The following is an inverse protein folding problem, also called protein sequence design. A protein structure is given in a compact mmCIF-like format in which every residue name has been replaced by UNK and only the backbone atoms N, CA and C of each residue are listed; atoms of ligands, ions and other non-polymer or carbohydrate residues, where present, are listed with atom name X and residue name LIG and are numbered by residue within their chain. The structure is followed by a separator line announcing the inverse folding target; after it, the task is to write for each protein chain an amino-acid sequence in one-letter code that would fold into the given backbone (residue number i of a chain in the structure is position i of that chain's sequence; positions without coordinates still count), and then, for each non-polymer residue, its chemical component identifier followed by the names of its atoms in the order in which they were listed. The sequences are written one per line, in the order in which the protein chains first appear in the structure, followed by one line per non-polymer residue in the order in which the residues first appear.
data_IF_523651086732
#
_entry.id   IF_523651086732
#
_cell.length_a   1.000
_cell.length_b   1.000
_cell.length_c   1.000
_cell.angle_alpha   90.00
_cell.angle_beta   90.00
_cell.angle_gamma   90.00
#
_symmetry.space_group_name_H-M   'P 1'
#
loop_
_entity.id
_entity.type
_entity.pdbx_description
1 polymer ?
#
# COMPACT_ATOMS: atom_id res chain seq x y z
N UNK A 1 -19.41 -49.41 -39.60
CA UNK A 1 -20.25 -48.13 -38.61
C UNK A 1 -19.71 -48.07 -37.19
N UNK A 2 -18.91 -47.17 -37.41
CA UNK A 2 -18.07 -47.64 -35.43
C UNK A 2 -19.22 -46.51 -34.74
N UNK A 3 -20.42 -46.55 -33.73
CA UNK A 3 -20.49 -45.62 -32.73
C UNK A 3 -19.96 -46.30 -31.06
N UNK A 4 -18.86 -45.25 -31.14
CA UNK A 4 -18.16 -44.95 -29.83
C UNK A 4 -19.10 -44.66 -28.36
N UNK A 5 -19.32 -45.56 -27.75
CA UNK A 5 -19.41 -45.40 -26.31
C UNK A 5 -18.83 -44.98 -25.39
N UNK A 6 -18.88 -43.63 -25.35
CA UNK A 6 -17.94 -42.85 -24.37
C UNK A 6 -18.09 -43.41 -22.46
N UNK A 7 -16.59 -43.80 -22.34
CA UNK A 7 -16.33 -43.89 -20.88
C UNK A 7 -16.38 -42.85 -20.10
N UNK A 8 -17.35 -43.09 -19.08
CA UNK A 8 -17.52 -41.79 -18.22
C UNK A 8 -16.03 -42.22 -17.39
N UNK A 9 -14.95 -41.28 -17.39
CA UNK A 9 -13.96 -41.73 -16.72
C UNK A 9 -14.20 -40.31 -15.20
N UNK A 10 -15.22 -40.69 -14.51
CA UNK A 10 -15.15 -40.02 -13.00
C UNK A 10 -13.73 -40.35 -12.23
N UNK A 11 -12.87 -39.03 -12.40
CA UNK A 11 -12.08 -39.44 -12.14
C UNK A 11 -11.77 -37.77 -11.34
N UNK A 12 -11.77 -37.38 -10.35
CA UNK A 12 -11.18 -36.39 -9.44
C UNK A 12 -11.89 -36.14 -8.22
N UNK A 13 -12.22 -37.19 -7.30
CA UNK A 13 -12.18 -37.08 -5.98
C UNK A 13 -11.05 -36.76 -5.59
N UNK A 14 -10.42 -35.85 -5.68
CA UNK A 14 -9.19 -35.55 -4.47
C UNK A 14 -9.04 -34.20 -4.53
N UNK A 15 -8.76 -33.80 -3.10
CA UNK A 15 -8.15 -32.57 -2.38
C UNK A 15 -8.01 -31.23 -3.07
N UNK A 16 -8.82 -30.13 -2.85
CA UNK A 16 -8.25 -28.97 -2.69
C UNK A 16 -9.25 -28.17 -0.94
N UNK A 17 -9.05 -28.77 0.35
CA UNK A 17 -9.23 -28.53 1.37
C UNK A 17 -8.14 -28.14 2.38
N UNK A 18 -8.32 -26.59 1.54
CA UNK A 18 -7.08 -25.71 2.92
C UNK A 18 -5.86 -26.02 2.93
N UNK A 19 -4.91 -25.73 1.88
CA UNK A 19 -3.91 -25.04 2.16
C UNK A 19 -4.40 -23.61 2.04
N UNK A 20 -4.67 -22.88 3.59
CA UNK A 20 -4.87 -21.69 3.52
C UNK A 20 -3.50 -20.80 3.23
N UNK A 21 -3.11 -21.01 1.95
CA UNK A 21 -2.08 -20.42 0.99
C UNK A 21 -2.26 -19.09 1.99
N UNK A 22 -1.01 -18.68 2.87
CA UNK A 22 -1.34 -17.10 3.71
C UNK A 22 -1.34 -16.19 1.97
N UNK A 23 -2.55 -15.42 1.65
CA UNK A 23 -2.31 -14.78 0.88
C UNK A 23 -0.49 -14.24 0.53
N UNK A 24 -0.27 -14.44 -0.44
CA UNK A 24 1.22 -13.90 -0.80
C UNK A 24 1.38 -12.05 0.03
N UNK A 25 1.80 -11.85 0.68
CA UNK A 25 2.12 -10.56 1.07
C UNK A 25 2.25 -9.38 -0.14
N UNK A 26 1.02 -8.68 -0.05
CA UNK A 26 1.06 -7.68 -1.16
C UNK A 26 1.66 -6.46 -0.77
N UNK A 27 3.00 -6.40 -1.14
CA UNK A 27 3.64 -4.80 -1.11
C UNK A 27 2.59 -3.80 -1.68
N UNK A 28 2.89 -2.55 -1.24
CA UNK A 28 1.69 -1.52 -1.44
C UNK A 28 2.50 -1.19 -2.75
N UNK A 29 1.66 -0.77 -3.69
CA UNK A 29 1.91 0.41 -5.18
C UNK A 29 2.85 1.28 -4.78
N UNK A 30 3.11 1.86 -6.02
CA UNK A 30 3.71 3.60 -5.55
C UNK A 30 2.47 4.51 -6.05
N UNK A 31 1.37 3.72 -6.35
CA UNK A 31 -0.17 4.54 -5.94
C UNK A 31 -0.31 5.01 -4.79
N UNK A 32 -0.56 3.48 -3.68
CA UNK A 32 -0.97 3.20 -2.77
C UNK A 32 0.15 3.93 -1.89
N UNK A 33 1.49 3.82 -1.62
CA UNK A 33 2.52 5.10 -0.68
C UNK A 33 1.86 6.41 -1.43
N UNK A 34 1.75 7.24 -2.40
CA UNK A 34 1.47 8.78 -2.64
C UNK A 34 -0.08 8.69 -2.05
N UNK A 35 -0.69 7.71 -1.97
CA UNK A 35 -1.71 8.18 -1.61
C UNK A 35 -2.27 8.26 -0.14
N UNK A 36 -1.11 7.23 0.82
CA UNK A 36 -0.33 7.46 1.72
C UNK A 36 -0.23 8.61 2.49
N UNK A 37 1.10 9.68 1.46
CA UNK A 37 1.94 10.31 1.93
C UNK A 37 1.13 11.52 1.76
N UNK A 38 0.03 11.37 1.06
CA UNK A 38 -1.16 12.42 0.42
C UNK A 38 -2.41 13.07 2.25
N UNK A 39 -2.77 11.52 2.40
CA UNK A 39 -2.95 11.36 3.38
C UNK A 39 -2.32 11.89 4.98
N UNK A 40 -1.47 11.62 5.25
CA UNK A 40 -0.47 12.20 6.20
C UNK A 40 0.03 13.76 6.00
N UNK A 41 0.46 13.81 4.59
CA UNK A 41 0.32 15.53 4.93
C UNK A 41 -0.74 16.32 5.02
N UNK A 42 -2.04 16.32 4.58
CA UNK A 42 -3.31 16.51 5.13
C UNK A 42 -3.33 16.38 7.00
N UNK A 43 -3.29 15.06 7.57
CA UNK A 43 -3.73 15.25 8.68
C UNK A 43 -2.14 15.93 9.52
N UNK A 44 -1.18 15.92 9.38
CA UNK A 44 0.14 16.91 9.89
C UNK A 44 -0.25 17.92 9.26
N UNK A 45 -1.12 18.87 8.19
CA UNK A 45 -1.46 20.29 8.09
C UNK A 45 -2.20 20.80 9.23
N UNK A 46 -3.67 19.74 9.23
CA UNK A 46 -4.20 19.96 10.23
C UNK A 46 -3.78 20.03 11.39
N UNK A 47 -3.02 19.28 11.89
CA UNK A 47 -2.56 19.52 13.01
C UNK A 47 -1.67 20.49 13.49
N UNK A 48 -0.85 21.01 12.40
CA UNK A 48 -0.25 22.29 12.56
C UNK A 48 -1.21 23.30 12.62
N UNK A 49 -2.30 23.67 12.09
CA UNK A 49 -3.23 24.84 12.12
C UNK A 49 -3.71 24.95 13.36
N UNK A 50 -4.06 23.23 13.98
CA UNK A 50 -4.35 23.48 15.24
C UNK A 50 -3.81 23.88 16.31
N UNK A 51 -2.71 23.93 16.60
CA UNK A 51 -1.25 24.09 17.33
C UNK A 51 -1.22 25.91 17.35
N UNK A 52 -1.65 25.97 16.26
CA UNK A 52 -1.69 27.83 15.72
C UNK A 52 -2.76 28.50 16.52
N UNK A 53 -2.20 29.84 17.06
CA UNK A 53 -3.32 30.93 17.71
C UNK A 53 -4.49 31.05 16.31
N UNK A 54 -5.36 30.96 16.23
CA UNK A 54 -6.90 31.68 15.47
C UNK A 54 -5.81 32.55 14.53
N UNK A 55 -6.55 32.73 13.46
CA UNK A 55 -5.78 33.79 12.07
C UNK A 55 -4.47 33.89 12.04
N UNK A 56 -3.69 33.31 12.62
CA UNK A 56 -1.85 33.19 12.18
C UNK A 56 -1.63 32.38 11.77
N UNK A 57 -1.86 31.46 11.46
CA UNK A 57 -1.65 30.13 10.57
C UNK A 57 -1.55 30.42 8.99
N UNK A 58 -0.69 30.17 8.38
CA UNK A 58 -0.36 30.09 6.92
C UNK A 58 0.39 28.88 6.85
N UNK A 59 -0.24 28.18 5.56
CA UNK A 59 0.56 26.92 5.22
C UNK A 59 -0.34 26.10 4.24
N UNK A 60 0.76 25.35 3.55
CA UNK A 60 -0.16 24.74 2.21
C UNK A 60 0.48 23.58 2.41
N UNK A 61 -0.13 22.50 1.67
CA UNK A 61 -0.16 20.73 1.90
C UNK A 61 0.99 20.69 0.25
N UNK A 62 2.01 20.19 0.22
CA UNK A 62 3.16 20.10 -0.97
C UNK A 62 2.24 18.66 -1.26
N UNK A 63 1.63 18.49 -2.53
CA UNK A 63 1.45 17.39 -2.95
C UNK A 63 2.49 16.44 -3.81
N UNK A 64 2.55 14.72 -3.73
CA UNK A 64 3.28 14.24 -4.00
C UNK A 64 2.57 14.19 -5.44
N UNK A 65 3.58 14.30 -6.23
CA UNK A 65 3.34 13.79 -8.21
C UNK A 65 2.97 12.44 -8.74
N UNK A 66 4.97 11.52 -8.19
CA UNK A 66 5.19 10.60 -8.07
C UNK A 66 5.90 10.04 -7.36
N UNK A 67 5.69 8.60 -6.85
CA UNK A 67 6.54 7.70 -6.23
C UNK A 67 7.25 6.37 -7.00
N UNK A 68 8.66 6.72 -7.24
CA UNK A 68 9.20 5.88 -8.04
C UNK A 68 11.31 5.17 -6.98
N UNK A 69 10.83 4.39 -7.71
CA UNK A 69 12.59 3.71 -6.78
C UNK A 69 11.86 2.52 -6.07
N UNK A 70 10.68 2.55 -5.80
CA UNK A 70 10.22 1.33 -4.56
C UNK A 70 10.10 0.29 -4.45
N UNK A 71 11.33 0.11 -2.65
CA UNK A 71 11.59 -1.32 -2.36
C UNK A 71 10.82 -1.39 -0.82
N UNK A 72 10.11 -2.58 -1.08
CA UNK A 72 9.66 -2.93 0.51
C UNK A 72 9.77 -4.12 1.00
N UNK A 73 10.47 -3.66 2.22
CA UNK A 73 10.45 -5.23 2.98
C UNK A 73 9.48 -5.48 4.05
N UNK A 74 8.92 -6.76 4.12
CA UNK A 74 8.23 -6.73 5.30
C UNK A 74 8.50 -6.71 6.70
N UNK A 75 8.05 -6.40 7.39
CA UNK A 75 8.91 -6.21 9.30
C UNK A 75 8.05 -7.63 9.52
N UNK A 76 7.14 -7.25 9.64
CA UNK A 76 5.79 -8.06 10.27
C UNK A 76 4.62 -8.70 9.84
N UNK A 77 3.17 -9.30 9.88
CA UNK A 77 1.57 -9.41 9.60
C UNK A 77 1.49 -7.45 9.08
N UNK A 78 1.02 -7.56 8.03
CA UNK A 78 0.40 -6.28 8.03
C UNK A 78 1.47 -4.77 7.88
N UNK A 79 2.87 -5.29 8.17
CA UNK A 79 3.35 -3.83 8.48
C UNK A 79 4.90 -4.37 7.62
N UNK A 80 5.23 -3.02 6.92
CA UNK A 80 6.59 -2.60 5.81
C UNK A 80 7.05 -1.63 5.98
N UNK A 81 8.32 -1.99 5.51
CA UNK A 81 9.71 -0.58 5.44
C UNK A 81 9.58 -0.41 4.01
N UNK A 82 9.34 0.40 3.66
CA UNK A 82 9.28 0.99 2.31
C UNK A 82 10.60 2.47 1.83
N UNK A 83 11.32 1.85 1.39
CA UNK A 83 12.49 2.96 0.44
C UNK A 83 11.88 2.99 -0.75
N UNK A 84 12.00 4.95 -0.85
CA UNK A 84 11.50 5.01 -2.52
C UNK A 84 11.37 6.92 -2.74
N UNK A 85 11.33 7.34 -3.45
CA UNK A 85 11.87 8.36 -4.12
C UNK A 85 10.62 9.23 -4.17
N UNK A 86 10.28 10.20 -3.46
CA UNK A 86 9.19 11.07 -3.98
C UNK A 86 9.07 12.09 -4.40
N UNK A 87 8.40 12.57 -5.67
CA UNK A 87 8.71 13.60 -6.81
C UNK A 87 7.82 14.70 -6.03
N UNK A 88 7.88 16.07 -6.09
CA UNK A 88 7.42 17.63 -5.62
C UNK A 88 7.48 18.64 -6.04
N UNK A 89 7.21 18.72 -8.09
CA UNK A 89 7.45 19.50 -8.56
C UNK A 89 8.78 19.28 -9.13
N UNK A 90 9.42 20.03 -8.56
CA UNK A 90 11.17 19.89 -9.29
C UNK A 90 12.22 19.28 -8.43
N UNK A 91 11.73 19.03 -7.12
CA UNK A 91 12.25 18.49 -6.36
C UNK A 91 11.74 16.91 -5.59
N UNK A 92 12.93 16.19 -5.90
CA UNK A 92 13.15 14.53 -5.32
C UNK A 92 13.67 14.56 -4.07
N UNK A 93 13.20 13.57 -3.50
CA UNK A 93 13.18 13.40 -1.93
C UNK A 93 13.39 11.57 -1.80
N UNK A 94 14.37 11.08 -1.77
CA UNK A 94 14.67 9.90 -0.95
C UNK A 94 13.75 9.97 0.48
N UNK A 95 13.35 9.07 0.31
CA UNK A 95 12.29 8.28 1.97
C UNK A 95 12.61 6.93 2.28
N UNK A 96 12.51 6.67 3.42
CA UNK A 96 12.07 5.58 3.61
C UNK A 96 11.04 5.54 4.92
N UNK A 97 9.97 4.78 4.89
CA UNK A 97 8.48 5.41 5.64
C UNK A 97 8.49 3.97 5.95
N UNK A 98 7.53 3.83 7.20
CA UNK A 98 6.77 2.09 8.09
C UNK A 98 5.36 2.38 7.56
N UNK A 99 4.82 1.96 6.72
CA UNK A 99 3.64 1.07 6.63
C UNK A 99 3.32 0.18 6.94
N UNK A 100 1.46 0.82 7.52
CA UNK A 100 1.06 -0.30 8.18
C UNK A 100 -0.55 -0.45 7.45
N UNK A 101 -1.00 -1.60 6.87
CA UNK A 101 -2.38 -1.74 6.16
C UNK A 101 -3.40 -1.80 7.77
N UNK A 102 -4.40 -0.85 7.11
CA UNK A 102 -5.69 -0.91 8.34
C UNK A 102 -6.70 -0.27 7.46
N UNK A 103 -7.90 -1.14 7.44
CA UNK A 103 -8.91 -0.99 6.81
C UNK A 103 -8.92 -0.69 5.40
N UNK A 104 -8.34 -2.02 4.97
CA UNK A 104 -7.66 -1.81 3.69
C UNK A 104 -7.01 -1.02 2.96
N UNK A 105 -6.59 0.06 3.26
CA UNK A 105 -5.67 0.75 2.89
C UNK A 105 -4.09 1.08 3.32
N UNK A 106 -3.20 1.42 2.59
CA UNK A 106 -1.70 1.66 3.90
C UNK A 106 -1.77 2.92 4.05
N UNK A 107 -1.16 3.12 5.39
CA UNK A 107 -1.12 4.11 6.20
C UNK A 107 0.44 4.20 6.29
N UNK A 108 0.92 5.60 6.58
CA UNK A 108 2.41 5.93 6.99
C UNK A 108 1.92 5.97 8.66
N UNK A 109 3.06 5.41 9.59
CA UNK A 109 3.22 5.71 10.72
C UNK A 109 4.27 6.26 10.37
N UNK A 110 4.25 7.75 11.11
CA UNK A 110 5.69 8.00 11.56
C UNK A 110 6.53 7.25 12.73
N UNK A 111 8.04 7.84 12.47
CA UNK A 111 9.22 7.36 13.00
C UNK A 111 9.38 8.45 14.16
#
# INVERSE_FOLDING_TARGET
MLKRSKILLLLALMDASLVAAQAPFAAPTGEQIRAALDEKAESDFVSYLQAQPPGTAAGHVVRIDAVTGLTCNPVQKDVVVCRFVAHQGLRDRETTSTLIRKNGGWHIVDQ
#
